data_IF_671178973948
#
_entry.id   IF_671178973948
#
_cell.length_a   1.000
_cell.length_b   1.000
_cell.length_c   1.000
_cell.angle_alpha   90.00
_cell.angle_beta   90.00
_cell.angle_gamma   90.00
#
_symmetry.space_group_name_H-M   'P 1'
#
loop_
_entity.id
_entity.type
_entity.pdbx_description
1 polymer ?
#
# COMPACT_ATOMS: atom_id res chain seq x y z
N UNK A 1 2.68 18.23 -0.95
CA UNK A 1 2.13 16.78 -1.24
C UNK A 1 0.14 17.39 -0.78
N UNK A 2 -0.56 17.53 -1.62
CA UNK A 2 -1.73 18.66 -1.09
C UNK A 2 -3.03 16.86 -1.13
N UNK A 3 -2.73 15.81 -1.55
CA UNK A 3 -3.42 14.59 -1.82
C UNK A 3 -3.31 14.38 0.02
N UNK A 4 -4.58 13.82 0.60
CA UNK A 4 -5.02 13.64 2.12
C UNK A 4 -5.15 11.87 1.97
N UNK A 5 -5.68 11.53 0.62
CA UNK A 5 -5.69 9.89 0.50
C UNK A 5 -4.36 9.20 -0.30
N UNK A 6 -3.78 7.85 0.16
CA UNK A 6 -2.83 7.39 -0.37
C UNK A 6 -3.28 6.21 -0.95
N UNK A 7 -2.77 5.77 -1.91
CA UNK A 7 -3.03 4.18 -2.11
C UNK A 7 -2.12 4.20 -2.64
N UNK A 8 -1.42 2.59 -1.88
CA UNK A 8 -0.51 1.42 -1.94
C UNK A 8 -0.66 0.36 -2.47
N UNK A 9 0.02 0.11 -3.77
CA UNK A 9 -0.22 -1.04 -4.46
C UNK A 9 -0.81 -0.43 -5.30
N UNK A 10 -1.35 0.51 -5.97
CA UNK A 10 -2.39 0.85 -6.69
C UNK A 10 -2.88 0.79 -7.96
N UNK A 11 -1.35 -0.03 -8.49
CA UNK A 11 -1.64 -0.22 -9.94
C UNK A 11 -2.15 0.49 -11.15
N UNK A 12 -2.99 -0.16 -12.25
CA UNK A 12 -3.95 0.63 -12.98
C UNK A 12 -4.91 1.41 -12.30
N UNK A 13 -5.76 0.94 -11.13
CA UNK A 13 -6.77 0.91 -10.64
C UNK A 13 -6.89 1.93 -9.44
N UNK A 14 -6.36 2.77 -9.46
CA UNK A 14 -6.20 3.88 -8.66
C UNK A 14 -7.38 4.53 -8.06
N UNK A 15 -7.48 4.88 -6.84
CA UNK A 15 -8.14 5.35 -6.30
C UNK A 15 -8.69 6.55 -6.16
N UNK A 16 -9.69 7.29 -6.65
CA UNK A 16 -10.01 8.57 -7.39
C UNK A 16 -9.66 9.42 -5.84
N UNK A 17 -9.01 10.54 -6.27
CA UNK A 17 -8.36 11.61 -5.27
C UNK A 17 -7.38 11.33 -4.60
N UNK A 18 -7.11 9.96 -4.46
CA UNK A 18 -5.67 9.09 -3.83
C UNK A 18 -4.43 9.86 -4.57
N UNK A 19 -3.10 9.86 -4.26
CA UNK A 19 -1.96 9.68 -4.28
C UNK A 19 -1.83 8.37 -4.47
N UNK A 20 -1.01 7.90 -5.71
CA UNK A 20 -0.98 6.05 -6.18
C UNK A 20 0.40 6.17 -5.50
N UNK A 21 0.74 5.35 -5.39
CA UNK A 21 2.02 4.68 -5.40
C UNK A 21 2.00 3.01 -5.83
N UNK A 22 3.10 2.54 -6.32
CA UNK A 22 3.50 1.36 -7.09
C UNK A 22 5.05 0.92 -7.36
N UNK A 23 5.11 0.03 -7.38
CA UNK A 23 6.56 -0.50 -8.05
C UNK A 23 6.80 -0.51 -9.72
N UNK A 24 5.64 -0.59 -10.68
CA UNK A 24 5.43 -0.67 -11.35
C UNK A 24 4.88 0.93 -12.22
N UNK A 25 4.93 1.59 -13.41
CA UNK A 25 4.46 2.50 -13.73
C UNK A 25 3.81 2.07 -14.46
N UNK A 26 2.25 2.82 -14.42
CA UNK A 26 1.02 2.79 -14.75
C UNK A 26 0.71 4.28 -15.48
N UNK A 27 -0.03 4.74 -15.84
CA UNK A 27 -0.94 5.82 -16.17
C UNK A 27 -1.24 6.85 -14.88
N UNK A 28 -1.80 6.03 -13.63
CA UNK A 28 -2.69 6.03 -12.81
C UNK A 28 -1.63 6.42 -11.47
N UNK A 29 -0.35 6.00 -12.10
CA UNK A 29 1.07 5.98 -10.50
C UNK A 29 1.47 6.91 -10.07
N UNK A 30 1.25 7.88 -9.21
CA UNK A 30 1.65 9.10 -9.33
C UNK A 30 3.15 8.99 -9.12
N UNK A 31 3.79 8.38 -7.92
CA UNK A 31 4.61 7.86 -7.98
C UNK A 31 5.61 6.71 -7.74
N UNK A 32 6.21 5.86 -8.65
CA UNK A 32 7.08 4.94 -8.68
C UNK A 32 7.60 4.50 -6.84
N UNK A 33 7.60 3.68 -6.44
CA UNK A 33 8.36 3.62 -5.20
C UNK A 33 8.30 2.07 -4.62
N UNK A 34 9.09 1.39 -4.28
CA UNK A 34 9.40 0.19 -3.98
C UNK A 34 9.35 -0.16 -2.23
N UNK A 35 8.31 -1.18 -1.92
CA UNK A 35 7.33 -0.31 -0.35
C UNK A 35 8.51 -1.32 0.47
N UNK A 36 9.36 -2.41 -0.33
CA UNK A 36 10.52 -2.65 0.59
C UNK A 36 11.69 -2.14 0.76
N UNK A 37 11.71 -0.69 0.40
CA UNK A 37 13.19 0.59 -0.10
C UNK A 37 12.33 1.05 1.36
N UNK A 38 12.44 0.98 2.79
CA UNK A 38 12.31 2.01 3.76
C UNK A 38 13.20 2.45 4.17
N UNK A 39 12.99 3.97 4.72
CA UNK A 39 11.51 4.49 4.82
C UNK A 39 11.50 5.12 3.22
N UNK A 40 10.12 4.73 3.01
CA UNK A 40 9.60 5.69 1.88
C UNK A 40 9.66 7.29 1.66
N UNK A 41 9.83 7.94 0.67
CA UNK A 41 9.81 9.24 0.15
C UNK A 41 8.38 9.65 0.28
N UNK A 42 8.42 9.70 1.86
CA UNK A 42 6.50 10.37 1.62
C UNK A 42 6.90 11.26 3.02
N UNK A 43 6.03 12.40 3.46
CA UNK A 43 5.73 12.79 4.32
C UNK A 43 5.13 12.12 5.57
N UNK A 44 5.85 12.07 6.71
CA UNK A 44 4.84 11.84 8.20
C UNK A 44 3.81 12.66 8.56
N UNK A 45 2.98 11.73 9.11
CA UNK A 45 1.83 12.66 9.74
C UNK A 45 0.85 12.97 8.76
N UNK A 46 0.82 12.46 7.50
CA UNK A 46 0.24 13.46 6.35
C UNK A 46 -1.13 12.80 5.74
N UNK A 47 -1.47 11.76 5.70
CA UNK A 47 -2.17 11.07 5.31
C UNK A 47 -3.80 10.40 5.91
N UNK A 48 -4.46 10.47 5.97
CA UNK A 48 -6.05 10.73 6.55
C UNK A 48 -6.58 9.33 6.69
N UNK A 49 -6.41 8.60 4.89
CA UNK A 49 -7.28 7.94 4.59
C UNK A 49 -5.94 6.83 3.81
N UNK A 50 -5.21 5.52 4.03
CA UNK A 50 -4.82 5.14 3.28
C UNK A 50 -5.40 3.55 2.70
N UNK A 51 -5.34 3.40 1.48
CA UNK A 51 -5.74 2.23 0.81
C UNK A 51 -4.38 1.18 0.87
N UNK A 52 -4.36 0.04 1.38
CA UNK A 52 -3.54 -1.05 0.70
C UNK A 52 -4.30 -1.92 0.43
N UNK A 53 -5.00 -2.34 -0.83
CA UNK A 53 -5.86 -3.66 -1.83
C UNK A 53 -4.69 -4.35 -2.38
N UNK A 54 -4.79 -5.95 -2.17
CA UNK A 54 -3.86 -6.73 -2.34
C UNK A 54 -2.72 -6.45 -2.81
N UNK A 55 -1.77 -5.93 -1.92
CA UNK A 55 -0.31 -5.59 -1.60
C UNK A 55 0.34 -6.14 -1.09
N UNK A 56 -0.67 -6.29 0.81
CA UNK A 56 -0.01 -6.64 1.96
C UNK A 56 0.88 -7.45 1.90
N UNK A 57 0.27 -8.52 1.09
CA UNK A 57 0.64 -10.08 0.71
C UNK A 57 1.93 -10.45 0.03
N UNK A 58 2.41 -9.28 -0.52
CA UNK A 58 3.64 -9.28 -1.70
C UNK A 58 5.00 -8.90 -0.88
N UNK A 59 4.67 -7.81 0.07
CA UNK A 59 6.06 -7.12 1.07
C UNK A 59 6.88 -8.31 1.80
N UNK A 60 7.98 -7.75 1.61
CA UNK A 60 9.30 -8.57 2.25
C UNK A 60 8.92 -9.00 3.90
N UNK A 61 8.46 -7.36 4.15
CA UNK A 61 8.07 -7.31 5.88
C UNK A 61 7.22 -6.95 6.40
N UNK A 62 6.37 -7.86 6.84
CA UNK A 62 4.47 -7.04 7.21
C UNK A 62 4.91 -5.70 8.09
N UNK A 63 5.64 -6.33 9.57
CA UNK A 63 6.32 -5.14 10.03
C UNK A 63 6.60 -3.84 9.62
N UNK A 64 7.95 -4.05 8.94
CA UNK A 64 8.57 -3.05 7.93
C UNK A 64 7.43 -2.29 7.31
N UNK A 65 6.93 -2.68 6.61
CA UNK A 65 5.59 -2.29 5.92
C UNK A 65 4.43 -1.04 6.98
N UNK A 66 3.98 -2.08 7.90
CA UNK A 66 3.03 -1.40 8.69
C UNK A 66 3.73 -0.11 9.69
N UNK A 67 4.83 -0.45 10.04
CA UNK A 67 5.57 0.67 10.28
C UNK A 67 5.89 1.81 9.44
N UNK A 68 6.09 1.69 8.29
CA UNK A 68 6.07 2.98 7.13
C UNK A 68 4.56 3.26 7.38
N UNK A 69 3.24 2.47 6.98
CA UNK A 69 2.18 3.26 7.07
C UNK A 69 1.94 3.76 8.09
N UNK A 70 2.24 3.56 9.63
CA UNK A 70 2.00 4.39 10.42
C UNK A 70 3.10 5.57 10.71
N UNK A 71 4.08 5.99 10.77
CA UNK A 71 4.98 6.77 9.85
C UNK A 71 4.00 8.30 9.55
N UNK A 72 3.40 7.55 7.72
CA UNK A 72 2.66 8.32 7.24
C UNK A 72 1.29 8.81 7.44
N UNK A 73 0.86 7.95 8.58
CA UNK A 73 -0.81 8.18 8.18
C UNK A 73 -0.87 9.05 9.74
N UNK A 74 -1.94 10.13 9.52
CA UNK A 74 -2.06 11.35 10.79
C UNK A 74 -2.48 10.36 11.76
N UNK A 75 -2.31 11.05 12.83
CA UNK A 75 -3.15 10.89 14.32
C UNK A 75 -4.27 10.85 13.83
N UNK A 76 -5.30 9.98 14.07
CA UNK A 76 -6.79 9.51 14.01
C UNK A 76 -6.96 9.00 12.46
N UNK A 77 -6.03 8.56 11.74
CA UNK A 77 -5.91 8.72 10.30
C UNK A 77 -6.89 7.39 10.11
N UNK A 78 -8.15 6.91 9.11
CA UNK A 78 -7.99 5.57 8.72
C UNK A 78 -7.29 4.34 8.12
N UNK A 79 -7.04 3.44 8.37
CA UNK A 79 -5.99 2.14 7.03
C UNK A 79 -6.90 1.49 6.76
N UNK A 80 -7.28 1.28 5.62
CA UNK A 80 -7.80 0.25 4.88
C UNK A 80 -6.92 -0.92 4.28
N UNK A 81 -6.68 -1.83 4.88
CA UNK A 81 -6.07 -3.07 4.33
C UNK A 81 -7.18 -4.11 3.82
N UNK A 82 -6.66 -4.24 2.83
CA UNK A 82 -7.80 -5.72 1.61
C UNK A 82 -6.70 -6.94 1.39
N UNK A 83 -6.77 -7.91 1.29
CA UNK A 83 -5.54 -9.00 1.40
C UNK A 83 -6.47 -10.11 1.16
N UNK A 84 -6.26 -11.42 0.57
CA UNK A 84 -6.65 -12.48 0.22
C UNK A 84 -6.82 -13.51 1.91
N UNK A 85 -8.11 -14.03 2.35
CA UNK A 85 -7.87 -14.12 3.72
C UNK A 85 -7.02 -16.10 3.30
N UNK A 86 -6.44 -16.76 4.01
CA UNK A 86 -5.25 -17.31 3.87
C UNK A 86 -5.94 -18.92 3.80
N UNK A 87 -7.18 -19.12 3.85
CA UNK A 87 -8.19 -20.28 3.29
C UNK A 87 -8.66 -19.72 1.84
N UNK A 88 -8.64 -18.74 1.85
CA UNK A 88 -9.15 -18.70 0.12
C UNK A 88 -7.75 -19.18 -0.97
N UNK A 89 -8.67 -19.63 -1.93
CA UNK A 89 -7.85 -19.93 -3.15
C UNK A 89 -7.12 -19.25 -4.08
N UNK A 90 -8.01 -18.04 -3.49
CA UNK A 90 -6.75 -16.94 -4.11
C UNK A 90 -5.59 -16.59 -3.89
N UNK A 91 -5.67 -16.68 -2.26
CA UNK A 91 -4.09 -16.34 -1.40
C UNK A 91 -2.74 -17.57 -2.11
N UNK A 92 -3.15 -18.41 -2.80
CA UNK A 92 -1.85 -19.35 -3.15
C UNK A 92 -2.12 -19.36 -5.14
N UNK A 93 -3.20 -18.61 -5.36
CA UNK A 93 -2.76 -18.61 -6.90
C UNK A 93 -1.93 -17.70 -7.56
N UNK A 94 -1.80 -16.75 -7.05
CA UNK A 94 -0.75 -15.77 -7.40
C UNK A 94 0.93 -16.23 -6.67
N UNK A 95 1.59 -16.16 -7.75
CA UNK A 95 3.12 -16.89 -7.29
C UNK A 95 3.97 -15.79 -7.01
N UNK A 96 3.58 -14.46 -6.74
CA UNK A 96 4.54 -13.28 -6.03
C UNK A 96 4.17 -12.98 -4.42
N UNK A 97 2.58 -13.92 -4.04
CA UNK A 97 2.96 -13.63 -2.64
C UNK A 97 3.49 -14.29 -2.07
N UNK A 98 4.31 -13.27 -0.65
CA UNK A 98 5.24 -14.41 0.44
C UNK A 98 4.29 -14.44 1.63
N UNK A 99 2.78 -13.73 1.99
CA UNK A 99 1.93 -14.39 3.02
C UNK A 99 0.73 -14.59 2.59
N UNK A 100 0.47 -15.58 3.66
CA UNK A 100 -0.91 -16.28 3.48
C UNK A 100 -1.80 -15.85 4.66
N UNK A 101 -3.12 -14.87 4.80
CA UNK A 101 -3.21 -13.93 5.96
C UNK A 101 -4.44 -14.41 6.19
#
# INVERSE_FOLDING_TARGET
MDKKILDIGCGPSKVENSWGIDIFQYPEVDQILDLNNVPWDLPADHFEIIYAQHVIEHVASIPEFMNEVHRIAKDGATVHVVTPHFSSIDSYSDPTHRWHL
#
